data_IF_023219049284
#
_entry.id   IF_023219049284
#
_cell.length_a   1.000
_cell.length_b   1.000
_cell.length_c   1.000
_cell.angle_alpha   90.00
_cell.angle_beta   90.00
_cell.angle_gamma   90.00
#
_symmetry.space_group_name_H-M   'P 1'
#
loop_
_entity.id
_entity.type
_entity.pdbx_description
1 polymer ?
#
# COMPACT_ATOMS: atom_id res chain seq x y z
N UNK A 1 64.60 37.67 -32.46
CA UNK A 1 63.08 37.68 -31.96
C UNK A 1 62.44 36.24 -32.75
N UNK A 2 62.45 34.84 -32.16
CA UNK A 2 61.65 33.81 -31.85
C UNK A 2 60.87 33.50 -31.18
N UNK A 3 59.25 33.47 -31.92
CA UNK A 3 58.38 33.22 -31.05
C UNK A 3 57.80 31.89 -31.24
N UNK A 4 57.88 31.25 -29.80
CA UNK A 4 57.32 29.95 -29.82
C UNK A 4 55.92 29.44 -29.56
N UNK A 5 55.50 29.09 -30.21
CA UNK A 5 53.95 28.84 -29.78
C UNK A 5 53.93 27.27 -29.09
N UNK A 6 53.19 27.19 -28.08
CA UNK A 6 52.98 26.09 -27.17
C UNK A 6 51.05 25.80 -27.86
N UNK A 7 51.25 24.77 -27.91
CA UNK A 7 50.50 23.65 -28.65
C UNK A 7 49.72 23.11 -27.47
N UNK A 8 48.61 23.69 -26.51
CA UNK A 8 47.45 22.91 -26.09
C UNK A 8 46.91 21.66 -26.26
N UNK A 9 47.28 20.32 -25.79
CA UNK A 9 46.64 19.52 -26.03
C UNK A 9 45.44 19.47 -25.41
N UNK A 10 44.41 18.92 -25.77
CA UNK A 10 42.85 19.03 -24.74
C UNK A 10 42.86 17.19 -24.69
N UNK A 11 43.32 16.62 -24.09
CA UNK A 11 42.52 15.50 -23.78
C UNK A 11 41.09 15.48 -23.39
N UNK A 12 39.95 14.83 -23.97
CA UNK A 12 38.58 14.50 -23.98
C UNK A 12 38.61 13.50 -23.16
N UNK A 13 38.42 13.70 -22.03
CA UNK A 13 38.19 12.64 -20.73
C UNK A 13 36.70 11.80 -21.27
N UNK A 14 36.85 10.12 -21.59
CA UNK A 14 35.80 9.44 -22.07
C UNK A 14 35.13 9.06 -20.56
N UNK A 15 34.22 9.83 -20.01
CA UNK A 15 33.26 9.13 -19.23
C UNK A 15 32.44 8.64 -18.64
N UNK A 16 33.11 7.36 -18.64
CA UNK A 16 32.44 5.72 -18.63
C UNK A 16 31.28 6.04 -17.65
N UNK A 17 30.15 5.62 -18.35
CA UNK A 17 28.59 5.67 -17.42
C UNK A 17 29.19 4.05 -16.89
N UNK A 18 29.05 4.25 -15.76
CA UNK A 18 29.05 3.35 -14.58
C UNK A 18 27.68 2.99 -14.28
N UNK A 19 27.47 1.78 -14.67
CA UNK A 19 26.02 1.02 -14.70
C UNK A 19 25.86 0.88 -12.85
N UNK A 20 24.69 1.55 -12.50
CA UNK A 20 24.66 1.09 -11.27
C UNK A 20 24.41 -0.57 -11.25
N UNK A 21 25.32 -1.29 -10.59
CA UNK A 21 25.55 -2.96 -10.06
C UNK A 21 23.70 -3.10 -9.68
N UNK A 22 23.26 -3.95 -10.78
CA UNK A 22 21.47 -4.61 -9.94
C UNK A 22 22.45 -5.35 -8.40
N UNK A 23 21.77 -4.77 -7.54
CA UNK A 23 21.50 -4.72 -6.71
C UNK A 23 19.95 -5.72 -6.09
N UNK A 24 19.79 -6.90 -7.35
CA UNK A 24 18.57 -7.76 -7.48
C UNK A 24 18.66 -8.90 -6.63
N UNK A 25 20.27 -9.58 -6.41
CA UNK A 25 20.63 -10.55 -6.29
C UNK A 25 20.59 -10.93 -4.13
N UNK A 26 21.19 -9.78 -3.81
CA UNK A 26 21.11 -9.59 -2.24
C UNK A 26 20.07 -9.86 -1.28
N UNK A 27 18.47 -8.71 -2.27
CA UNK A 27 17.80 -8.83 -1.51
C UNK A 27 16.73 -10.06 -1.83
N UNK A 28 16.67 -10.99 -2.72
CA UNK A 28 16.03 -12.75 -2.74
C UNK A 28 16.78 -13.52 -1.84
N UNK A 29 17.99 -13.07 -1.57
CA UNK A 29 18.63 -14.13 -0.80
C UNK A 29 18.99 -13.88 0.89
N UNK A 30 18.32 -12.68 0.91
CA UNK A 30 18.11 -11.97 1.96
C UNK A 30 16.68 -12.09 2.92
N UNK A 31 15.86 -12.39 1.74
CA UNK A 31 14.55 -12.77 2.07
C UNK A 31 14.24 -14.28 2.07
N UNK A 32 15.24 -14.87 1.55
CA UNK A 32 15.18 -16.20 1.65
C UNK A 32 15.80 -16.37 3.30
N UNK A 33 16.64 -16.36 3.65
CA UNK A 33 17.37 -16.06 4.52
C UNK A 33 16.52 -15.82 6.14
N UNK A 34 15.76 -14.49 5.76
CA UNK A 34 14.79 -14.30 6.65
C UNK A 34 13.54 -15.21 7.03
N UNK A 35 13.03 -15.65 5.97
CA UNK A 35 12.33 -16.80 6.08
C UNK A 35 12.42 -17.91 6.77
N UNK A 36 14.19 -18.71 6.24
CA UNK A 36 14.41 -19.56 6.76
C UNK A 36 14.51 -19.94 8.84
N UNK A 37 14.79 -18.70 8.88
CA UNK A 37 15.00 -18.21 10.44
C UNK A 37 13.91 -18.36 11.20
N UNK A 38 12.34 -18.35 10.49
CA UNK A 38 10.66 -17.94 10.83
C UNK A 38 10.55 -18.67 12.24
N UNK A 39 10.04 -18.09 13.19
CA UNK A 39 9.57 -19.04 13.76
C UNK A 39 7.99 -19.55 13.68
N UNK A 40 7.79 -20.42 14.68
CA UNK A 40 6.62 -21.32 14.27
C UNK A 40 5.32 -20.42 14.02
N UNK A 41 4.50 -20.59 13.47
CA UNK A 41 3.11 -19.70 13.07
C UNK A 41 2.36 -19.07 14.55
N UNK A 42 2.35 -19.61 14.94
CA UNK A 42 1.78 -19.13 16.54
C UNK A 42 2.55 -17.55 17.17
N UNK A 43 4.22 -17.36 16.62
CA UNK A 43 4.59 -15.99 16.45
C UNK A 43 4.39 -15.03 15.54
N UNK A 44 3.43 -15.04 14.73
CA UNK A 44 3.06 -14.67 13.57
C UNK A 44 1.85 -12.83 13.59
N UNK A 45 1.95 -11.95 12.76
CA UNK A 45 0.97 -11.44 12.92
C UNK A 45 0.67 -11.17 11.45
N UNK A 46 -0.48 -12.07 11.00
CA UNK A 46 -0.58 -11.75 9.74
C UNK A 46 -1.79 -11.29 9.31
N UNK A 47 -2.80 -10.51 9.71
CA UNK A 47 -3.38 -9.47 9.48
C UNK A 47 -3.35 -8.26 10.37
N UNK A 48 -3.91 -7.41 9.82
CA UNK A 48 -4.78 -6.37 10.28
C UNK A 48 -5.18 -6.43 11.84
N UNK A 49 -4.44 -5.96 13.09
CA UNK A 49 -4.93 -5.91 14.08
C UNK A 49 -5.02 -7.53 14.40
N UNK A 50 -4.48 -8.30 13.82
CA UNK A 50 -4.21 -10.14 14.14
C UNK A 50 -5.74 -10.42 14.79
N UNK A 51 -5.88 -11.94 14.89
CA UNK A 51 -7.12 -12.74 15.73
C UNK A 51 -7.09 -11.55 17.22
N UNK A 52 -8.60 -11.44 17.26
CA UNK A 52 -8.95 -11.04 18.64
C UNK A 52 -7.52 -9.70 19.04
N UNK A 53 -7.12 -9.08 18.65
CA UNK A 53 -5.89 -8.15 18.23
C UNK A 53 -5.54 -8.36 20.15
N UNK A 54 -4.93 -9.77 20.18
CA UNK A 54 -4.13 -10.39 21.10
C UNK A 54 -3.24 -10.82 20.60
N UNK A 55 -2.16 -10.74 21.08
CA UNK A 55 -0.33 -11.74 20.93
C UNK A 55 -0.81 -12.82 22.07
N UNK A 56 -0.51 -14.39 21.06
CA UNK A 56 -0.16 -15.52 21.80
C UNK A 56 0.88 -15.52 22.86
N UNK A 57 2.29 -14.83 22.58
CA UNK A 57 2.92 -14.66 23.01
C UNK A 57 3.36 -14.81 24.49
N UNK A 58 3.88 -15.68 25.70
CA UNK A 58 4.21 -14.99 26.53
C UNK A 58 5.39 -15.33 27.18
N UNK A 59 6.07 -15.00 25.89
CA UNK A 59 7.89 -14.50 26.72
C UNK A 59 8.04 -13.64 27.21
N UNK A 60 7.35 -12.26 27.26
CA UNK A 60 7.09 -10.94 27.88
C UNK A 60 5.59 -11.52 28.92
N UNK A 61 5.98 -10.63 30.20
CA UNK A 61 5.12 -10.72 31.60
C UNK A 61 5.45 -9.63 32.46
N UNK A 62 4.60 -9.99 33.28
CA UNK A 62 4.96 -9.00 34.12
C UNK A 62 6.23 -8.85 34.86
N UNK A 63 7.30 -10.11 35.43
CA UNK A 63 8.05 -10.23 35.62
C UNK A 63 9.53 -9.61 34.87
N UNK A 64 9.49 -9.62 33.68
CA UNK A 64 10.81 -9.45 32.93
C UNK A 64 10.27 -8.10 31.37
N UNK A 65 9.20 -8.23 31.58
CA UNK A 65 8.50 -6.26 30.70
C UNK A 65 9.68 -5.43 30.75
N UNK A 66 10.48 -5.47 32.05
CA UNK A 66 11.34 -4.19 32.32
C UNK A 66 12.60 -4.73 32.21
N UNK A 67 12.97 -5.67 31.24
CA UNK A 67 14.17 -6.08 30.98
C UNK A 67 14.18 -5.69 29.50
N UNK A 68 13.36 -5.64 28.92
CA UNK A 68 13.51 -5.20 27.18
C UNK A 68 14.18 -4.03 26.81
N UNK A 69 14.97 -4.30 25.84
CA UNK A 69 15.99 -3.37 24.88
C UNK A 69 15.63 -3.32 23.82
N UNK A 70 15.57 -2.24 23.03
CA UNK A 70 15.58 -2.04 21.49
C UNK A 70 16.44 -2.70 20.76
N UNK A 71 15.87 -4.12 19.80
CA UNK A 71 16.69 -4.69 19.30
C UNK A 71 17.34 -4.16 17.69
N UNK A 72 16.86 -3.44 17.58
CA UNK A 72 17.17 -2.85 16.37
C UNK A 72 15.60 -1.63 15.65
N UNK A 73 16.67 -0.45 15.14
CA UNK A 73 15.60 0.60 14.35
C UNK A 73 15.46 0.79 13.19
N UNK A 74 14.61 1.15 12.52
CA UNK A 74 14.40 0.73 11.23
C UNK A 74 13.92 2.72 11.06
N UNK A 75 15.06 3.10 10.17
CA UNK A 75 14.74 4.56 9.42
C UNK A 75 13.56 4.75 8.41
N UNK A 76 12.29 4.40 8.13
CA UNK A 76 11.53 4.06 7.52
C UNK A 76 11.22 5.67 6.49
N UNK A 77 12.09 6.96 6.66
CA UNK A 77 11.86 7.84 6.01
C UNK A 77 10.58 8.46 6.86
N UNK A 78 10.92 10.25 6.24
CA UNK A 78 9.89 11.00 7.04
C UNK A 78 9.35 11.58 6.11
N UNK A 79 8.61 12.93 6.32
CA UNK A 79 7.96 13.47 5.85
C UNK A 79 8.95 14.78 5.95
N UNK A 80 9.03 15.93 5.08
CA UNK A 80 9.91 17.26 4.63
C UNK A 80 9.69 17.59 5.96
N UNK A 81 10.63 18.64 6.42
CA UNK A 81 10.14 18.98 7.86
C UNK A 81 9.40 20.14 7.76
N UNK A 82 8.29 20.17 8.63
CA UNK A 82 7.06 20.90 9.14
C UNK A 82 5.65 20.65 8.20
N UNK A 83 6.09 19.06 7.53
CA UNK A 83 4.96 18.28 7.00
C UNK A 83 4.50 18.14 8.31
N UNK A 84 3.25 17.40 8.22
CA UNK A 84 2.23 16.79 9.15
C UNK A 84 2.53 15.25 9.06
N UNK A 85 3.18 14.33 9.10
CA UNK A 85 3.57 13.23 9.29
C UNK A 85 3.12 12.13 10.27
N UNK A 86 2.53 11.44 10.10
CA UNK A 86 2.47 9.89 11.05
C UNK A 86 2.62 8.68 10.68
N UNK A 87 3.18 8.02 11.27
CA UNK A 87 3.01 6.35 11.32
C UNK A 87 2.10 5.80 11.73
N UNK A 88 1.16 5.43 11.32
CA UNK A 88 -0.44 4.85 11.72
C UNK A 88 0.09 3.37 11.28
N UNK A 89 0.43 3.16 10.76
CA UNK A 89 0.64 0.98 10.87
C UNK A 89 0.90 0.59 11.04
N UNK A 90 -0.23 -0.45 11.64
CA UNK A 90 0.29 -1.83 12.13
C UNK A 90 0.86 -2.72 10.75
N UNK A 91 2.29 -3.25 11.31
CA UNK A 91 2.87 -4.14 10.61
C UNK A 91 2.65 -5.22 10.67
N UNK A 92 2.39 -5.90 9.80
CA UNK A 92 2.46 -7.59 9.49
C UNK A 92 4.13 -8.28 10.00
N UNK A 93 3.59 -9.58 10.50
CA UNK A 93 4.75 -10.85 10.60
C UNK A 93 4.39 -11.59 10.12
N UNK A 94 5.21 -11.92 8.97
CA UNK A 94 5.00 -13.64 8.24
C UNK A 94 5.95 -13.99 7.86
N UNK A 95 6.29 -15.30 8.41
CA UNK A 95 7.91 -16.25 8.05
C UNK A 95 8.75 -15.37 8.06
N UNK A 96 8.94 -14.88 9.55
CA UNK A 96 9.99 -14.05 9.84
C UNK A 96 10.37 -12.43 9.28
N UNK A 97 9.20 -12.15 7.95
CA UNK A 97 9.85 -11.14 7.60
C UNK A 97 8.64 -9.91 8.29
N UNK A 98 9.12 -8.57 8.58
CA UNK A 98 8.08 -7.92 8.89
C UNK A 98 7.74 -6.64 7.85
N UNK A 99 6.58 -6.66 7.23
CA UNK A 99 5.90 -5.84 6.46
C UNK A 99 5.28 -4.47 7.26
N UNK A 100 5.80 -2.97 6.76
CA UNK A 100 5.16 -2.13 6.88
C UNK A 100 4.62 -0.58 6.25
N UNK A 101 4.38 0.41 6.45
CA UNK A 101 4.26 1.20 5.73
C UNK A 101 4.58 2.58 6.17
N UNK A 102 5.76 3.62 5.89
CA UNK A 102 6.30 4.95 5.97
C UNK A 102 5.46 5.96 6.13
N UNK A 103 5.86 7.09 6.66
CA UNK A 103 4.41 8.43 6.85
C UNK A 103 4.13 8.83 5.30
N UNK A 104 5.38 8.38 4.32
CA UNK A 104 5.30 8.38 2.77
C UNK A 104 4.37 7.80 1.93
N UNK A 105 3.52 6.81 2.62
CA UNK A 105 3.00 5.55 1.73
C UNK A 105 4.16 4.36 1.25
N UNK A 106 5.36 4.73 1.77
CA UNK A 106 6.30 3.44 1.06
C UNK A 106 5.82 2.40 1.94
N UNK A 107 5.56 1.10 1.40
CA UNK A 107 5.61 -0.22 1.71
C UNK A 107 7.04 -0.66 1.76
N UNK A 108 7.55 -1.09 2.87
CA UNK A 108 8.94 -2.01 2.65
C UNK A 108 8.23 -3.25 3.47
N UNK A 109 9.47 -4.11 3.55
CA UNK A 109 10.29 -5.58 3.91
C UNK A 109 10.96 -5.40 4.81
N UNK A 110 11.14 -6.07 6.04
CA UNK A 110 12.34 -6.21 7.18
C UNK A 110 12.68 -7.86 7.23
N UNK A 111 13.77 -8.10 7.24
CA UNK A 111 14.48 -9.17 8.65
C UNK A 111 13.63 -9.07 9.96
N UNK A 112 12.75 -9.55 10.42
CA UNK A 112 12.12 -9.60 11.85
C UNK A 112 12.94 -9.56 13.01
N UNK A 113 13.96 -10.33 12.70
CA UNK A 113 14.90 -10.39 13.61
C UNK A 113 16.09 -9.61 13.62
N UNK A 114 16.42 -8.38 12.75
CA UNK A 114 17.50 -7.72 12.59
C UNK A 114 17.25 -6.25 12.35
N UNK A 115 16.14 -6.03 11.44
CA UNK A 115 15.51 -5.24 11.20
C UNK A 115 15.95 -4.43 9.86
N UNK A 116 16.92 -5.55 8.75
CA UNK A 116 17.46 -4.92 7.75
C UNK A 116 16.53 -5.16 6.73
N UNK A 117 16.35 -3.91 5.74
CA UNK A 117 15.48 -3.75 4.71
C UNK A 117 15.45 -4.96 3.70
N UNK A 118 14.46 -5.91 3.43
CA UNK A 118 14.84 -6.42 2.29
C UNK A 118 14.34 -6.13 0.59
N UNK A 119 13.51 -4.78 0.85
CA UNK A 119 12.68 -4.11 -0.09
C UNK A 119 12.21 -3.26 -0.09
N UNK A 120 11.72 -2.33 -0.61
CA UNK A 120 11.13 -1.11 -0.43
C UNK A 120 10.59 -0.66 -1.98
N UNK A 121 8.89 -0.44 -1.90
CA UNK A 121 8.18 -0.17 -2.68
C UNK A 121 7.66 1.75 -2.52
N UNK A 122 7.97 2.33 -3.53
CA UNK A 122 7.59 3.99 -3.32
C UNK A 122 6.39 4.06 -4.58
N UNK A 123 4.90 4.35 -3.80
CA UNK A 123 4.05 4.43 -5.09
C UNK A 123 3.94 5.32 -6.08
N UNK A 124 4.95 6.81 -5.41
CA UNK A 124 5.22 7.76 -6.31
C UNK A 124 3.98 8.45 -6.14
N UNK A 125 3.33 8.74 -5.21
CA UNK A 125 1.91 9.57 -5.27
C UNK A 125 2.49 11.13 -5.40
N UNK A 126 2.81 11.37 -6.33
CA UNK A 126 3.23 12.68 -6.79
C UNK A 126 1.91 13.95 -6.75
N UNK A 127 0.50 13.22 -6.73
CA UNK A 127 -0.56 14.11 -6.51
C UNK A 127 -0.56 14.22 -4.63
N UNK A 128 -0.01 15.01 -3.91
CA UNK A 128 -0.71 15.40 -2.77
C UNK A 128 -2.03 15.27 -2.57
N UNK A 129 -2.70 13.71 -1.98
CA UNK A 129 -3.53 13.52 -1.27
C UNK A 129 -3.35 14.20 -0.21
N UNK A 130 -4.43 15.19 0.64
CA UNK A 130 -4.00 15.39 1.91
C UNK A 130 -3.53 14.54 2.46
N UNK A 131 -2.24 13.80 3.35
CA UNK A 131 -1.73 13.03 3.87
C UNK A 131 -2.67 11.83 4.93
N UNK A 132 -3.25 10.90 4.17
CA UNK A 132 -4.18 10.20 4.76
C UNK A 132 -2.98 8.90 5.28
N UNK A 133 -3.03 8.86 6.22
CA UNK A 133 -1.80 8.13 6.88
C UNK A 133 -2.08 6.60 6.44
N UNK A 134 -1.72 5.21 5.69
CA UNK A 134 -1.94 4.18 6.10
C UNK A 134 -1.87 3.80 7.20
N UNK A 135 -2.56 2.44 7.60
CA UNK A 135 -3.41 1.99 8.56
C UNK A 135 -2.06 0.34 8.50
N UNK A 136 -1.54 0.41 7.84
CA UNK A 136 -0.77 -1.00 7.27
C UNK A 136 -1.00 -1.52 5.85
N UNK A 137 -1.04 -3.01 5.41
CA UNK A 137 -1.09 -3.54 4.44
C UNK A 137 -2.06 -4.85 4.63
N UNK A 138 -2.17 -6.03 3.40
CA UNK A 138 -2.65 -6.67 3.85
C UNK A 138 -2.12 -7.93 3.02
N UNK A 139 -1.86 -9.20 3.87
CA UNK A 139 -1.11 -10.24 3.53
C UNK A 139 -1.77 -11.42 2.71
N UNK A 140 -1.73 -11.53 1.64
CA UNK A 140 -2.54 -12.93 0.97
C UNK A 140 -1.31 -14.10 0.68
N UNK A 141 -1.67 -15.32 0.14
CA UNK A 141 -0.80 -16.16 -0.27
C UNK A 141 -1.67 -17.30 -0.72
N UNK A 142 -1.67 -17.93 -1.94
CA UNK A 142 -2.73 -19.13 -2.50
C UNK A 142 -1.34 -19.42 -3.08
N UNK A 143 -1.10 -20.94 -2.76
CA UNK A 143 0.23 -21.60 -3.42
C UNK A 143 1.36 -20.86 -3.78
N UNK A 144 2.23 -20.73 -4.55
CA UNK A 144 3.90 -19.77 -5.08
C UNK A 144 2.57 -18.41 -5.35
N UNK A 145 1.69 -18.12 -4.86
CA UNK A 145 1.49 -16.88 -5.20
C UNK A 145 1.38 -15.68 -4.04
N UNK A 146 2.20 -15.31 -3.44
CA UNK A 146 2.37 -14.38 -2.20
C UNK A 146 2.18 -12.46 -2.54
N UNK A 147 1.58 -12.22 -1.90
CA UNK A 147 1.02 -10.51 -2.23
C UNK A 147 0.86 -9.65 -0.80
N UNK A 148 1.63 -8.57 -1.02
CA UNK A 148 0.98 -7.73 0.00
C UNK A 148 0.09 -6.50 -0.20
N UNK A 149 -0.74 -5.97 -0.32
CA UNK A 149 -1.87 -4.92 -0.73
C UNK A 149 -1.44 -3.37 0.04
N UNK A 150 -1.19 -2.92 -1.01
CA UNK A 150 -1.21 -1.22 -0.48
C UNK A 150 -1.91 0.12 -0.78
N UNK A 151 -3.13 0.43 0.17
CA UNK A 151 -3.75 1.29 -0.34
C UNK A 151 -2.79 2.98 -0.08
N UNK A 152 -2.67 3.20 -1.48
CA UNK A 152 -1.81 4.63 -1.60
C UNK A 152 -2.42 5.53 -2.19
N UNK A 153 -3.37 6.72 -1.56
CA UNK A 153 -4.01 7.91 -2.31
C UNK A 153 -5.31 6.97 -2.75
N UNK A 154 -5.42 7.17 -4.09
CA UNK A 154 -6.50 6.75 -4.58
C UNK A 154 -6.46 5.58 -5.56
N UNK A 155 -5.24 4.60 -5.07
CA UNK A 155 -5.30 3.47 -5.77
C UNK A 155 -4.90 2.36 -4.78
N UNK A 156 -5.54 1.05 -4.84
CA UNK A 156 -4.81 0.01 -4.31
C UNK A 156 -3.87 -0.74 -5.17
N UNK A 157 -2.79 -0.84 -4.58
CA UNK A 157 -1.81 -2.08 -5.07
C UNK A 157 -1.63 -2.80 -4.74
N UNK A 158 -0.90 -4.11 -5.79
CA UNK A 158 -0.87 -5.07 -5.50
C UNK A 158 0.40 -5.64 -6.07
N UNK A 159 1.23 -6.05 -4.53
CA UNK A 159 2.98 -6.29 -4.50
C UNK A 159 3.54 -7.27 -4.65
N UNK A 160 4.42 -8.01 -5.23
CA UNK A 160 5.15 -9.43 -4.84
C UNK A 160 5.44 -9.06 -3.65
N UNK A 161 5.10 -10.63 -2.39
CA UNK A 161 5.58 -10.08 -0.95
C UNK A 161 7.05 -10.46 -1.09
N UNK A 162 8.04 -11.29 -2.08
CA UNK A 162 9.20 -11.51 -1.71
C UNK A 162 10.27 -10.04 -2.37
N UNK A 163 9.44 -9.54 -3.43
CA UNK A 163 9.93 -8.33 -4.41
C UNK A 163 9.88 -6.99 -3.67
N UNK A 164 8.79 -6.69 -3.47
CA UNK A 164 8.27 -5.60 -3.45
C UNK A 164 7.97 -4.99 -4.63
N UNK A 165 7.92 -5.55 -6.26
CA UNK A 165 7.65 -5.44 -7.67
C UNK A 165 6.22 -5.45 -7.67
N UNK A 166 5.70 -4.16 -8.09
CA UNK A 166 3.82 -4.41 -8.94
C UNK A 166 3.66 -5.63 -9.49
N UNK A 167 2.58 -6.51 -8.94
CA UNK A 167 2.07 -7.61 -9.56
C UNK A 167 1.11 -7.09 -11.12
N UNK A 168 2.01 -7.36 -12.30
CA UNK A 168 1.81 -6.89 -13.16
C UNK A 168 -0.28 -7.97 -13.73
N UNK A 169 -0.40 -8.32 -13.23
CA UNK A 169 -1.60 -9.44 -13.58
C UNK A 169 -3.22 -8.74 -12.46
N UNK A 170 -2.65 -7.95 -11.92
CA UNK A 170 -3.13 -7.07 -10.56
C UNK A 170 -3.55 -5.79 -11.35
N UNK A 171 -5.02 -5.44 -12.08
CA UNK A 171 -5.75 -3.88 -12.48
C UNK A 171 -4.83 -3.73 -13.88
N UNK A 172 -4.62 -2.27 -13.65
CA UNK A 172 -3.66 -2.12 -14.41
C UNK A 172 -1.88 -1.51 -14.27
N UNK A 173 -1.45 -2.34 -14.34
CA UNK A 173 0.33 -2.34 -13.98
C UNK A 173 0.58 -2.84 -11.99
N UNK A 174 -0.43 -3.48 -12.01
CA UNK A 174 -0.12 -3.58 -10.52
C UNK A 174 -0.89 -2.68 -9.41
N UNK A 175 -1.99 -2.53 -9.85
CA UNK A 175 -2.57 -1.20 -9.19
C UNK A 175 -4.22 -1.33 -9.58
N UNK A 176 -5.62 -0.71 -8.85
CA UNK A 176 -6.72 -0.74 -9.11
C UNK A 176 -6.73 1.17 -8.48
N UNK A 177 -7.55 1.69 -9.78
CA UNK A 177 -8.05 2.78 -9.20
C UNK A 177 -9.50 2.75 -8.72
N UNK A 178 -9.66 3.41 -7.33
CA UNK A 178 -10.61 3.02 -6.36
C UNK A 178 -11.62 4.37 -6.72
N UNK A 179 -11.65 5.05 -7.44
CA UNK A 179 -12.39 6.18 -8.47
C UNK A 179 -13.58 5.30 -9.27
N UNK A 180 -13.10 4.30 -10.25
CA UNK A 180 -13.64 3.55 -10.88
C UNK A 180 -15.04 3.15 -10.28
N UNK A 181 -16.25 2.89 -10.70
CA UNK A 181 -17.24 2.10 -10.27
C UNK A 181 -18.00 2.77 -9.90
N UNK A 182 -17.44 3.82 -9.20
CA UNK A 182 -18.92 4.67 -8.23
C UNK A 182 -19.82 5.35 -8.77
N UNK A 183 -20.19 5.45 -10.26
CA UNK A 183 -21.14 5.56 -10.54
C UNK A 183 -20.96 7.29 -11.18
N UNK A 184 -20.06 7.70 -11.07
CA UNK A 184 -19.57 9.21 -11.45
C UNK A 184 -18.39 9.04 -12.39
N UNK A 185 -17.45 10.34 -13.24
CA UNK A 185 -16.69 10.39 -13.46
C UNK A 185 -15.48 10.15 -12.33
N UNK A 186 -14.30 9.30 -12.82
CA UNK A 186 -13.23 8.86 -11.74
C UNK A 186 -12.33 10.28 -11.57
N UNK A 187 -12.39 11.40 -12.74
CA UNK A 187 -11.92 12.46 -12.39
C UNK A 187 -12.57 13.35 -11.58
N UNK A 188 -13.64 13.36 -11.05
CA UNK A 188 -14.16 13.82 -10.12
C UNK A 188 -14.76 13.45 -8.97
N UNK A 189 -13.80 12.34 -8.77
CA UNK A 189 -14.06 11.78 -7.28
C UNK A 189 -13.05 11.61 -6.65
N UNK A 190 -13.17 11.71 -5.19
CA UNK A 190 -12.35 11.62 -4.13
C UNK A 190 -12.24 10.53 -3.07
N UNK A 191 -11.35 9.86 -3.09
CA UNK A 191 -11.47 8.30 -2.66
C UNK A 191 -10.28 8.00 -1.75
N UNK A 192 -9.56 7.43 -0.81
CA UNK A 192 -8.36 7.23 -0.23
C UNK A 192 -8.54 5.62 0.77
N UNK A 193 -7.65 4.94 0.13
CA UNK A 193 -7.58 3.50 0.89
C UNK A 193 -6.47 4.19 2.30
N UNK A 194 -6.63 4.10 3.51
CA UNK A 194 -6.57 4.69 4.72
C UNK A 194 -5.94 3.33 5.60
N UNK A 195 -7.15 2.41 5.26
CA UNK A 195 -7.20 0.86 6.07
C UNK A 195 -6.99 0.15 5.01
N UNK A 196 -6.15 -1.33 5.66
CA UNK A 196 -5.84 -2.47 5.00
C UNK A 196 -7.27 -2.85 4.55
N UNK A 197 -7.47 -3.75 3.30
CA UNK A 197 -8.81 -4.22 2.94
C UNK A 197 -8.53 -5.14 3.92
N UNK A 198 -9.94 -5.96 4.05
CA UNK A 198 -10.60 -7.47 4.94
C UNK A 198 -9.76 -7.93 3.86
N UNK A 199 -9.27 -9.25 4.10
CA UNK A 199 -9.49 -10.24 3.42
C UNK A 199 -9.93 -11.84 3.80
N UNK A 200 -10.88 -12.11 2.61
CA UNK A 200 -11.92 -13.20 2.81
C UNK A 200 -12.07 -14.37 1.19
N UNK A 201 -10.95 -15.17 1.71
CA UNK A 201 -11.14 -16.21 0.82
C UNK A 201 -10.16 -15.16 -0.56
N UNK A 202 -10.21 -15.18 -1.32
CA UNK A 202 -9.62 -14.21 -2.83
C UNK A 202 -9.97 -13.14 -2.82
N UNK A 203 -11.05 -12.41 -1.62
CA UNK A 203 -12.18 -11.32 -1.82
C UNK A 203 -10.96 -10.26 -0.87
N UNK A 204 -10.65 -9.14 -1.35
CA UNK A 204 -9.96 -7.44 -0.93
C UNK A 204 -11.35 -6.91 -0.55
N UNK A 205 -12.08 -6.86 0.39
CA UNK A 205 -13.04 -5.95 1.10
C UNK A 205 -12.38 -4.99 1.53
N UNK A 206 -13.16 -3.67 1.09
CA UNK A 206 -12.61 -2.44 1.33
C UNK A 206 -13.69 -1.55 1.30
N UNK A 207 -13.76 -0.39 2.29
CA UNK A 207 -14.45 1.12 1.95
C UNK A 207 -13.22 1.85 1.54
N UNK A 208 -14.19 3.13 1.65
CA UNK A 208 -12.59 4.33 1.04
C UNK A 208 -13.75 5.39 1.99
N UNK A 209 -11.91 6.57 2.48
CA UNK A 209 -12.52 7.48 2.85
C UNK A 209 -12.97 8.61 1.94
N UNK A 210 -14.20 9.18 2.22
CA UNK A 210 -14.74 10.17 1.45
C UNK A 210 -14.20 11.54 2.05
N UNK A 211 -14.83 12.49 1.18
CA UNK A 211 -14.83 13.74 1.76
C UNK A 211 -16.19 14.11 2.58
N UNK A 212 -16.33 14.51 3.70
CA UNK A 212 -17.63 14.85 4.53
C UNK A 212 -18.85 15.96 4.17
N UNK A 213 -18.26 16.75 3.17
CA UNK A 213 -18.92 17.74 2.31
C UNK A 213 -19.96 16.97 1.66
N UNK A 214 -21.35 17.99 1.26
CA UNK A 214 -21.86 18.10 0.44
C UNK A 214 -21.25 17.51 -1.35
N UNK A 215 -21.76 16.90 -1.72
CA UNK A 215 -20.85 16.25 -3.39
C UNK A 215 -20.23 15.13 -3.17
N UNK A 216 -19.99 14.86 -2.12
CA UNK A 216 -19.28 13.56 -2.10
C UNK A 216 -19.23 12.47 -2.58
N UNK A 217 -18.16 11.94 -3.34
CA UNK A 217 -17.38 10.55 -3.29
C UNK A 217 -18.92 9.21 -2.45
N UNK A 218 -19.20 8.35 -3.56
CA UNK A 218 -20.18 7.36 -2.49
C UNK A 218 -19.02 6.66 -1.44
N UNK A 219 -19.28 6.17 -0.48
CA UNK A 219 -18.75 5.81 0.63
C UNK A 219 -19.05 4.14 0.77
N UNK A 220 -19.12 3.64 -0.49
CA UNK A 220 -19.38 1.72 -0.77
C UNK A 220 -18.36 1.22 -0.22
N UNK A 221 -19.12 -0.07 0.52
CA UNK A 221 -17.92 -1.14 0.77
C UNK A 221 -17.92 -1.56 -0.75
N UNK A 222 -16.77 -2.24 -1.43
CA UNK A 222 -16.28 -2.82 -2.57
C UNK A 222 -15.54 -4.45 -2.39
N UNK A 223 -16.04 -5.24 -2.95
CA UNK A 223 -14.77 -6.19 -3.20
C UNK A 223 -14.38 -6.69 -4.05
N UNK A 224 -13.15 -6.43 -4.30
CA UNK A 224 -12.43 -6.81 -5.63
C UNK A 224 -11.64 -8.35 -5.21
N UNK A 225 -11.40 -9.08 -6.08
CA UNK A 225 -10.35 -10.31 -6.56
C UNK A 225 -9.16 -10.19 -6.11
N UNK A 226 -8.29 -10.87 -5.59
CA UNK A 226 -7.16 -10.70 -4.79
C UNK A 226 -6.30 -10.91 -6.33
N UNK A 227 -6.44 -11.67 -6.84
CA UNK A 227 -5.42 -12.10 -8.22
C UNK A 227 -5.55 -10.91 -9.21
N UNK A 228 -6.77 -10.40 -9.67
CA UNK A 228 -6.93 -9.84 -11.09
C UNK A 228 -7.56 -8.50 -10.88
N UNK A 229 -7.50 -8.36 -9.29
CA UNK A 229 -7.90 -6.71 -9.11
C UNK A 229 -9.76 -6.46 -9.30
N UNK A 230 -10.66 -7.32 -10.38
CA UNK A 230 -11.66 -7.22 -10.56
C UNK A 230 -12.59 -7.24 -9.81
N UNK A 231 -13.54 -5.80 -9.80
CA UNK A 231 -14.69 -5.66 -9.02
C UNK A 231 -15.35 -7.04 -8.64
N UNK A 232 -16.29 -7.78 -8.08
CA UNK A 232 -16.76 -8.44 -7.88
C UNK A 232 -17.98 -8.41 -7.34
N UNK A 233 -18.31 -7.50 -6.01
CA UNK A 233 -19.46 -6.66 -5.67
C UNK A 233 -19.47 -5.49 -5.14
N UNK A 234 -20.46 -4.62 -5.09
CA UNK A 234 -20.50 -3.42 -4.38
C UNK A 234 -21.56 -3.12 -3.21
N UNK A 235 -21.61 -3.21 -2.34
CA UNK A 235 -22.65 -2.74 -1.37
C UNK A 235 -22.73 -1.41 -1.03
N UNK A 236 -24.14 -0.74 -1.45
CA UNK A 236 -24.22 1.28 -1.23
C UNK A 236 -24.51 1.25 -0.15
N UNK A 237 -24.05 1.85 1.00
CA UNK A 237 -24.12 1.98 1.84
C UNK A 237 -25.24 3.50 2.11
N UNK A 238 -25.36 3.58 0.75
CA UNK A 238 -26.67 4.63 0.96
C UNK A 238 -27.45 3.65 -0.51
N UNK A 239 -28.59 2.53 0.24
CA UNK A 239 -29.42 1.92 -1.04
C UNK A 239 -29.70 2.75 -2.18
N UNK A 240 -29.32 2.06 -3.14
CA UNK A 240 -29.92 2.97 -4.84
C UNK A 240 -31.94 2.44 -5.07
N UNK A 241 -32.39 2.80 -6.01
CA UNK A 241 -33.27 2.35 -6.19
C UNK A 241 -33.67 1.16 -6.74
N UNK A 242 -34.75 0.64 -5.84
CA UNK A 242 -34.85 -1.34 -5.72
C UNK A 242 -34.24 -1.47 -4.83
N UNK A 243 -33.24 -1.26 -4.02
CA UNK A 243 -32.83 -1.60 -3.10
C UNK A 243 -33.00 -1.84 -1.60
N UNK A 244 -33.30 -3.30 -0.66
CA UNK A 244 -33.61 -2.89 0.88
C UNK A 244 -33.50 -1.69 1.51
N UNK A 245 -34.22 -1.04 1.80
CA UNK A 245 -33.99 0.18 2.72
C UNK A 245 -34.36 1.72 2.03
N UNK A 246 -34.30 1.38 0.72
CA UNK A 246 -34.16 2.81 -0.24
C UNK A 246 -35.48 3.69 0.21
N UNK A 247 -36.92 3.26 0.66
CA UNK A 247 -37.85 4.07 0.81
C UNK A 247 -37.40 4.68 2.18
N UNK A 248 -36.49 4.49 3.35
CA UNK A 248 -36.43 5.24 4.23
C UNK A 248 -35.35 6.34 4.34
N UNK A 249 -35.10 6.46 2.89
CA UNK A 249 -34.08 7.55 2.43
C UNK A 249 -35.12 8.46 1.67
N UNK A 250 -34.95 9.81 1.68
CA UNK A 250 -35.64 10.74 1.13
C UNK A 250 -34.99 11.06 -0.75
N UNK A 251 -36.03 11.30 -1.06
CA UNK A 251 -35.60 10.97 -2.90
C UNK A 251 -34.33 12.02 -3.12
N UNK A 252 -33.89 13.26 -2.54
CA UNK A 252 -32.50 13.91 -2.47
C UNK A 252 -31.16 13.17 -2.15
N UNK A 253 -31.72 12.16 -1.37
CA UNK A 253 -30.07 11.32 -1.18
C UNK A 253 -29.77 10.40 -1.97
N UNK A 254 -30.54 9.54 -2.20
CA UNK A 254 -30.89 8.57 -3.19
C UNK A 254 -30.74 8.19 -4.47
N UNK A 255 -31.20 9.17 -4.93
CA UNK A 255 -30.76 9.66 -6.19
C UNK A 255 -29.60 10.30 -6.85
N UNK A 256 -28.43 10.13 -6.94
CA UNK A 256 -27.46 11.00 -7.86
C UNK A 256 -28.32 10.87 -9.34
N UNK A 257 -28.98 11.73 -9.83
CA UNK A 257 -29.37 12.46 -11.64
C UNK A 257 -28.27 12.04 -12.12
N UNK A 258 -28.61 10.97 -12.72
CA UNK A 258 -28.43 10.76 -13.77
C UNK A 258 -28.42 12.01 -14.92
N UNK A 259 -27.42 12.90 -14.93
CA UNK A 259 -27.40 13.73 -15.97
C UNK A 259 -28.04 13.47 -17.42
N UNK A 260 -29.27 14.05 -17.76
CA UNK A 260 -29.43 13.58 -19.15
C UNK A 260 -28.90 14.61 -20.29
N UNK A 261 -28.14 13.44 -21.05
CA UNK A 261 -27.85 14.12 -21.94
C UNK A 261 -28.12 14.60 -22.86
N UNK A 262 -28.36 16.01 -22.72
CA UNK A 262 -29.21 16.78 -23.63
C UNK A 262 -28.28 16.66 -25.18
N UNK A 263 -28.88 16.19 -26.02
CA UNK A 263 -28.25 15.85 -27.73
C UNK A 263 -28.73 16.97 -28.17
N UNK A 264 -27.65 18.28 -28.52
CA UNK A 264 -28.09 19.25 -29.22
C UNK A 264 -27.75 18.47 -30.65
N UNK A 265 -28.84 18.46 -31.46
CA UNK A 265 -28.58 18.82 -32.97
C UNK A 265 -27.85 19.55 -33.27
#
# INVERSE_FOLDING_TARGET
>A
MRRTLLASLLALGLAACGGVPAQRSSGAAAFAAARAKAAPAAREWRSYLNDGQHSPLAQIDRANVRELRVAWEYAAGGAAPGAAAQIQCNPLIVDGVLYGTSPTLRAFALDAATGEELWSFDPAVRERPGLAPSRGLTYYADADDERVFLGAGVFLWALDARSGAPVASFGDGGRIDLREGLGRDAGEQWVAATTPPALYRDLLILGGRVSELGGASPGHVRAFDAKTGALRWTFHTIPQRGEFGNNTWTAARGSSPATPTSGRR
#
